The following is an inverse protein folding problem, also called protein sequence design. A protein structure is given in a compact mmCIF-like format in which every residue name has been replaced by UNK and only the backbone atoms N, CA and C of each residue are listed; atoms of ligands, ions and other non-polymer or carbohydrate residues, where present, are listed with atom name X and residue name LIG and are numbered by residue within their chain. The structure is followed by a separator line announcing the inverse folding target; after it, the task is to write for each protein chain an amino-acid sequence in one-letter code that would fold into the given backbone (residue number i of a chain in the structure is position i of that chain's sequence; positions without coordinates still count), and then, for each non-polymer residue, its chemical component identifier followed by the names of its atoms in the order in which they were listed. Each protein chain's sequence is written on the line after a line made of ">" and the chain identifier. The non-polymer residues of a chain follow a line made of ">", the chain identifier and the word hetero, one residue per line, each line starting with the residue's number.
data_IF_836881273443
#
_entry.id   IF_836881273443
#
_cell.length_a   1.000
_cell.length_b   1.000
_cell.length_c   1.000
_cell.angle_alpha   90.00
_cell.angle_beta   90.00
_cell.angle_gamma   90.00
#
_symmetry.space_group_name_H-M   'P 1'
#
loop_
_entity.id
_entity.type
_entity.pdbx_description
1 polymer ?
#
# COMPACT_ATOMS: atom_id res chain seq x y z
N UNK A 1 34.75 15.25 7.51
CA UNK A 1 34.54 15.45 6.72
C UNK A 1 32.71 15.37 6.48
N UNK A 2 31.66 16.18 6.71
CA UNK A 2 30.47 15.98 6.82
C UNK A 2 30.15 16.82 5.81
N UNK A 3 29.58 15.70 4.88
CA UNK A 3 29.53 15.85 3.12
C UNK A 3 27.77 15.82 3.53
N UNK A 4 26.72 17.41 3.08
CA UNK A 4 25.18 17.01 3.32
C UNK A 4 24.46 15.49 2.45
N UNK A 5 24.79 15.12 2.72
CA UNK A 5 24.14 13.43 2.01
C UNK A 5 22.84 13.87 1.67
N UNK A 6 22.14 14.89 1.70
CA UNK A 6 20.51 15.16 0.79
C UNK A 6 20.27 16.65 1.44
N UNK A 7 19.53 17.18 0.56
CA UNK A 7 19.49 18.51 0.47
C UNK A 7 17.92 18.61 1.18
N UNK A 8 17.09 17.59 1.67
CA UNK A 8 16.44 17.79 2.54
C UNK A 8 16.52 18.33 4.02
N UNK A 9 15.73 19.11 4.45
CA UNK A 9 15.64 19.56 6.36
C UNK A 9 15.87 18.79 7.05
N UNK A 10 16.73 18.51 8.52
CA UNK A 10 16.29 17.45 9.11
C UNK A 10 15.31 16.72 9.04
N UNK A 11 14.97 16.04 9.77
CA UNK A 11 13.58 15.42 10.26
C UNK A 11 12.76 16.35 11.44
N UNK A 12 11.97 16.54 11.77
CA UNK A 12 11.15 17.32 12.54
C UNK A 12 11.15 16.60 14.18
N UNK A 13 11.12 16.94 14.97
CA UNK A 13 11.23 16.26 16.07
C UNK A 13 11.75 16.87 17.30
N UNK A 14 10.65 16.74 18.65
CA UNK A 14 11.10 16.83 20.07
C UNK A 14 11.55 16.28 21.00
N UNK A 15 11.74 15.11 20.81
CA UNK A 15 12.19 14.08 21.58
C UNK A 15 13.84 13.98 21.71
N UNK A 16 14.40 14.02 22.71
CA UNK A 16 15.89 13.64 23.26
C UNK A 16 15.70 12.53 23.27
N UNK A 17 16.37 11.21 22.63
CA UNK A 17 16.64 9.79 23.31
C UNK A 17 17.92 8.82 23.52
N UNK A 18 17.53 8.19 24.47
CA UNK A 18 18.71 7.72 25.29
C UNK A 18 19.31 8.15 26.76
N UNK A 19 20.37 7.95 26.91
CA UNK A 19 20.57 8.49 28.86
C UNK A 19 20.72 9.51 28.72
N UNK A 20 19.93 10.53 29.50
CA UNK A 20 19.78 12.16 29.60
C UNK A 20 18.62 12.57 28.72
N UNK A 21 18.09 11.72 27.53
CA UNK A 21 16.99 12.20 26.55
C UNK A 21 15.69 12.11 27.66
N UNK A 22 14.62 13.00 27.15
CA UNK A 22 13.19 13.24 27.14
C UNK A 22 12.57 11.78 26.95
N UNK A 23 13.25 10.65 26.47
CA UNK A 23 12.70 9.33 26.40
C UNK A 23 13.95 8.63 26.76
N UNK A 24 14.05 8.10 27.88
CA UNK A 24 15.30 6.98 28.11
C UNK A 24 14.76 5.64 27.72
N UNK A 25 13.93 4.89 27.98
CA UNK A 25 13.06 3.83 28.03
C UNK A 25 13.09 3.37 26.53
N UNK A 26 13.17 1.98 26.83
CA UNK A 26 13.00 1.13 25.35
C UNK A 26 11.65 0.86 24.45
N UNK A 27 11.10 0.94 25.90
CA UNK A 27 9.37 0.76 25.97
C UNK A 27 8.52 2.15 26.30
N UNK A 28 7.78 2.55 26.04
CA UNK A 28 6.97 3.57 26.41
C UNK A 28 5.48 2.32 26.52
N UNK A 29 4.57 2.63 27.87
CA UNK A 29 3.28 1.88 28.00
C UNK A 29 2.24 2.36 27.82
N UNK A 30 1.36 2.02 27.30
CA UNK A 30 0.36 2.55 27.25
C UNK A 30 -0.86 2.19 28.13
N UNK A 31 -2.10 2.67 28.33
CA UNK A 31 -3.16 2.74 29.95
C UNK A 31 -4.22 1.47 29.59
N UNK A 32 -4.33 1.07 29.96
CA UNK A 32 -4.82 -0.56 29.86
C UNK A 32 -6.07 0.29 29.84
N UNK A 33 -6.66 1.54 30.05
CA UNK A 33 -8.27 1.85 30.27
C UNK A 33 -8.02 3.68 29.24
N UNK A 34 -8.92 3.93 29.19
CA UNK A 34 -8.68 5.43 28.84
C UNK A 34 -9.98 6.08 28.14
N UNK A 35 -10.50 7.37 28.92
CA UNK A 35 -11.79 7.86 28.74
C UNK A 35 -11.47 9.00 27.67
N UNK A 36 -10.57 9.60 27.78
CA UNK A 36 -10.63 10.66 27.38
C UNK A 36 -9.05 10.41 26.03
N UNK A 37 -9.73 11.18 25.54
CA UNK A 37 -8.48 11.59 24.15
C UNK A 37 -8.08 12.67 24.47
N UNK A 38 -6.54 12.76 24.33
CA UNK A 38 -5.28 13.99 24.04
C UNK A 38 -5.34 13.96 22.68
N UNK A 39 -4.27 15.52 23.10
CA UNK A 39 -3.50 15.43 21.57
C UNK A 39 -2.30 14.80 21.21
N UNK A 40 -1.76 14.54 19.94
CA UNK A 40 -0.19 13.74 20.20
C UNK A 40 0.73 15.08 20.47
N UNK A 41 0.40 16.44 20.73
CA UNK A 41 1.28 16.95 20.56
C UNK A 41 1.77 17.06 22.74
N UNK A 42 0.63 16.72 23.03
CA UNK A 42 0.51 16.72 24.32
C UNK A 42 1.05 15.34 25.31
N UNK A 43 0.18 14.20 24.16
CA UNK A 43 0.85 12.72 24.58
C UNK A 43 2.64 12.64 24.49
N UNK A 44 2.83 13.81 23.46
CA UNK A 44 4.78 13.72 23.22
C UNK A 44 5.16 14.56 24.40
N UNK A 45 4.73 15.57 24.77
CA UNK A 45 5.55 16.44 25.78
C UNK A 45 5.54 15.99 27.07
N UNK A 46 4.26 14.83 27.49
CA UNK A 46 3.81 13.95 28.50
C UNK A 46 5.02 12.79 28.98
N UNK A 47 5.24 12.08 27.69
CA UNK A 47 6.47 10.95 27.69
C UNK A 47 7.32 10.65 29.25
N UNK A 48 7.69 12.08 29.26
CA UNK A 48 8.77 11.78 30.41
C UNK A 48 8.14 12.88 32.00
N UNK A 49 6.78 12.83 31.58
CA UNK A 49 6.21 13.33 33.08
C UNK A 49 5.38 12.24 34.05
N UNK A 50 5.40 10.73 33.52
CA UNK A 50 4.43 10.11 33.84
C UNK A 50 5.56 8.87 34.39
N UNK A 51 6.57 8.93 35.11
CA UNK A 51 7.61 7.94 35.42
C UNK A 51 6.75 7.50 36.64
N UNK A 52 6.61 6.18 36.70
CA UNK A 52 6.03 5.55 37.60
C UNK A 52 7.14 5.15 38.70
N UNK A 53 7.32 5.04 40.26
CA UNK A 53 8.30 4.98 40.68
C UNK A 53 9.75 3.82 40.39
N UNK A 54 9.33 3.12 39.24
CA UNK A 54 10.59 1.94 39.05
C UNK A 54 10.62 2.28 37.58
N UNK A 55 10.55 3.98 36.93
CA UNK A 55 11.31 3.97 35.95
C UNK A 55 10.88 3.84 34.60
N UNK A 56 9.82 3.19 34.74
CA UNK A 56 8.29 3.12 33.66
C UNK A 56 7.78 3.99 33.23
N UNK A 57 7.96 4.24 32.03
CA UNK A 57 7.47 5.70 31.18
C UNK A 57 5.98 5.20 30.89
N UNK A 58 5.02 6.07 30.58
CA UNK A 58 3.13 5.32 30.29
C UNK A 58 2.90 6.72 29.66
N UNK A 59 2.22 6.25 28.12
CA UNK A 59 1.82 7.38 27.44
C UNK A 59 0.63 8.21 28.46
N UNK A 60 -0.08 9.66 28.39
CA UNK A 60 -1.22 9.62 29.59
C UNK A 60 -2.85 8.98 29.17
N UNK A 61 -2.67 8.81 27.31
CA UNK A 61 -3.44 8.59 27.01
C UNK A 61 -3.33 7.18 25.82
N UNK A 62 -4.08 6.72 25.73
CA UNK A 62 -3.82 5.49 23.79
C UNK A 62 -4.72 5.55 22.95
N UNK A 63 -5.80 7.06 23.71
CA UNK A 63 -6.28 7.93 22.35
C UNK A 63 -6.05 8.67 21.58
N UNK A 64 -5.94 9.14 20.54
CA UNK A 64 -5.16 10.61 20.60
C UNK A 64 -6.08 11.28 19.27
N UNK A 65 -5.66 12.38 19.54
CA UNK A 65 -6.73 13.33 18.03
C UNK A 65 -5.53 14.07 17.15
N UNK A 66 -5.51 14.54 16.31
CA UNK A 66 -4.52 15.18 15.52
C UNK A 66 -5.89 16.44 14.42
N UNK A 67 -5.38 17.61 14.95
CA UNK A 67 -6.06 19.10 14.22
C UNK A 67 -5.29 19.15 12.74
N UNK A 68 -6.31 19.10 11.67
CA UNK A 68 -5.78 19.35 10.42
C UNK A 68 -5.26 20.34 9.83
N UNK A 69 -5.47 21.78 10.69
CA UNK A 69 -4.93 23.02 10.55
C UNK A 69 -3.14 22.94 10.60
N UNK A 70 -3.15 21.82 11.61
CA UNK A 70 -0.91 22.03 11.52
C UNK A 70 -0.80 21.18 10.48
N UNK A 71 -1.52 20.32 9.50
CA UNK A 71 -1.11 19.40 8.74
C UNK A 71 -1.37 19.85 7.17
N UNK A 72 -1.97 20.86 7.10
CA UNK A 72 -2.79 21.50 6.09
C UNK A 72 -2.91 22.81 6.24
N UNK A 73 -1.67 23.65 5.20
CA UNK A 73 -1.94 25.13 4.82
C UNK A 73 -3.11 26.11 4.58
N UNK A 74 -3.71 26.52 4.96
CA UNK A 74 -4.80 27.30 4.66
C UNK A 74 -4.97 27.24 3.59
N UNK A 75 -6.15 26.77 3.12
CA UNK A 75 -7.10 25.84 1.43
C UNK A 75 -7.31 25.11 1.21
N UNK A 76 -7.29 23.81 2.00
CA UNK A 76 -7.52 22.50 2.11
C UNK A 76 -9.17 22.61 2.91
N UNK A 77 -9.68 21.58 1.83
CA UNK A 77 -11.54 21.49 2.44
C UNK A 77 -11.17 20.33 3.82
N UNK A 78 -10.12 20.00 4.59
CA UNK A 78 -10.08 18.84 5.74
C UNK A 78 -10.17 20.28 6.49
N UNK A 79 -11.26 19.83 7.83
CA UNK A 79 -11.72 20.44 8.72
C UNK A 79 -12.18 19.62 9.83
N UNK A 80 -12.14 18.57 9.75
CA UNK A 80 -12.41 17.72 11.13
C UNK A 80 -10.84 16.82 12.07
N UNK A 81 -11.19 17.67 13.34
CA UNK A 81 -10.31 16.53 13.82
C UNK A 81 -10.29 15.08 13.41
N UNK A 82 -9.44 14.29 13.72
CA UNK A 82 -9.25 13.16 13.78
C UNK A 82 -9.00 12.51 14.64
N UNK A 83 -9.56 11.24 15.05
CA UNK A 83 -9.33 11.02 16.64
C UNK A 83 -8.82 9.42 16.25
N UNK A 84 -7.74 8.75 16.65
CA UNK A 84 -6.93 7.14 16.62
C UNK A 84 -6.89 6.66 17.71
N UNK A 85 -6.68 5.38 17.90
CA UNK A 85 -6.12 4.54 18.99
C UNK A 85 -5.09 3.73 18.64
N UNK A 86 -4.14 3.97 19.29
CA UNK A 86 -2.61 3.38 19.59
C UNK A 86 -2.66 2.15 19.50
N UNK A 87 -2.33 1.12 18.91
CA UNK A 87 -2.53 -0.14 18.61
C UNK A 87 -1.41 -0.91 19.88
N UNK A 88 -2.09 -1.87 20.89
CA UNK A 88 -0.88 -2.94 21.68
C UNK A 88 -1.17 -2.01 23.03
N UNK A 89 -0.06 -2.64 23.88
CA UNK A 89 -0.16 -2.31 25.01
C UNK A 89 1.01 -1.64 25.46
N UNK A 90 1.61 -1.37 24.46
CA UNK A 90 3.10 -0.44 24.76
C UNK A 90 3.79 -0.03 23.05
N UNK A 91 4.69 0.82 23.18
CA UNK A 91 5.11 1.73 22.07
C UNK A 91 6.43 1.39 22.23
N UNK A 92 7.58 0.97 21.29
CA UNK A 92 9.23 0.94 20.70
C UNK A 92 9.42 2.11 20.52
N UNK A 93 10.66 2.43 20.61
CA UNK A 93 11.22 3.61 20.19
C UNK A 93 11.12 4.02 18.93
N UNK A 94 11.17 2.96 17.73
CA UNK A 94 10.58 3.79 16.77
C UNK A 94 9.08 4.32 16.29
N UNK A 95 8.15 3.50 17.03
CA UNK A 95 6.49 4.09 17.25
C UNK A 95 6.81 5.35 17.79
N UNK A 96 7.78 5.71 18.68
CA UNK A 96 7.89 7.10 19.70
C UNK A 96 8.40 8.07 18.26
N UNK A 97 8.94 7.56 17.96
CA UNK A 97 9.70 8.78 17.09
C UNK A 97 8.96 8.94 15.85
N UNK A 98 7.55 8.13 15.48
CA UNK A 98 7.00 8.06 14.19
C UNK A 98 5.92 9.07 15.07
N UNK A 99 5.76 8.94 16.06
CA UNK A 99 4.54 9.87 17.08
C UNK A 99 5.20 11.05 17.01
N UNK A 100 6.54 11.87 17.39
CA UNK A 100 7.00 12.47 17.47
C UNK A 100 7.22 13.41 15.98
N UNK A 101 7.77 12.71 15.08
CA UNK A 101 7.56 13.40 14.09
C UNK A 101 6.30 13.70 13.00
N UNK A 102 4.81 13.17 13.37
CA UNK A 102 4.08 13.27 13.11
C UNK A 102 3.57 14.60 14.40
N UNK A 103 3.69 14.88 15.10
CA UNK A 103 3.30 15.90 15.88
C UNK A 103 4.08 17.28 15.52
N UNK A 104 5.32 17.11 14.82
CA UNK A 104 6.14 18.35 15.31
C UNK A 104 6.45 18.58 13.35
N UNK A 105 5.20 17.61 12.55
CA UNK A 105 5.15 18.11 11.18
C UNK A 105 4.29 18.93 11.09
N UNK A 106 4.98 20.07 10.27
CA UNK A 106 4.05 20.92 9.58
C UNK A 106 3.05 21.01 8.31
N UNK A 107 2.42 21.98 7.55
CA UNK A 107 2.12 21.47 6.42
C UNK A 107 3.09 21.39 5.12
N UNK A 108 4.37 22.47 5.53
CA UNK A 108 5.98 22.54 4.87
C UNK A 108 5.88 20.97 4.66
N UNK A 109 6.03 19.80 5.24
CA UNK A 109 6.44 18.46 5.21
C UNK A 109 5.65 17.30 5.65
N UNK A 110 5.20 16.53 4.32
CA UNK A 110 4.30 15.42 4.17
C UNK A 110 5.06 14.50 4.79
N UNK A 111 4.09 13.71 5.30
CA UNK A 111 4.66 12.50 6.13
C UNK A 111 4.36 11.09 5.25
N UNK A 112 5.09 10.04 4.84
CA UNK A 112 5.01 9.18 4.38
C UNK A 112 5.03 7.74 5.13
N UNK A 113 4.60 7.26 4.45
CA UNK A 113 4.71 5.81 5.53
C UNK A 113 5.12 4.65 3.98
N UNK A 114 5.79 3.55 4.31
CA UNK A 114 6.26 2.73 3.27
C UNK A 114 5.13 1.11 3.29
N UNK A 115 4.48 1.16 4.22
CA UNK A 115 3.21 0.51 4.10
C UNK A 115 1.86 0.55 4.94
N UNK A 116 1.29 -0.10 5.29
CA UNK A 116 0.37 -0.34 5.60
C UNK A 116 0.12 -1.64 6.78
N UNK A 117 -0.83 -1.70 7.68
CA UNK A 117 -1.16 -3.20 8.25
C UNK A 117 0.04 -3.20 9.20
N UNK A 118 0.81 -2.85 9.78
CA UNK A 118 1.60 -3.55 10.38
C UNK A 118 1.63 -2.36 12.05
N UNK A 119 2.25 -2.61 13.26
CA UNK A 119 2.13 -1.92 14.53
C UNK A 119 2.87 -0.36 13.77
N UNK A 120 3.85 0.29 13.24
CA UNK A 120 4.42 1.01 13.03
C UNK A 120 3.25 2.36 12.63
N UNK A 121 2.21 1.67 11.59
CA UNK A 121 1.56 2.64 11.24
C UNK A 121 0.50 3.52 12.70
N UNK A 122 0.91 3.19 13.60
CA UNK A 122 0.36 3.77 15.07
C UNK A 122 -1.06 3.86 14.51
N UNK A 123 -2.06 3.10 13.73
CA UNK A 123 -3.43 2.77 13.81
C UNK A 123 -4.31 4.16 12.74
N UNK A 124 -3.01 4.61 11.86
CA UNK A 124 -3.46 5.67 11.18
C UNK A 124 -3.29 5.17 9.57
N UNK A 125 -3.76 4.19 9.54
CA UNK A 125 -4.13 3.26 8.25
C UNK A 125 -5.32 3.77 7.32
N UNK A 126 -6.26 4.49 7.60
CA UNK A 126 -7.20 4.31 7.18
C UNK A 126 -7.46 6.42 6.64
N UNK A 127 -5.97 6.87 7.17
CA UNK A 127 -5.51 8.02 6.93
C UNK A 127 -4.42 7.93 5.56
N UNK A 128 -3.63 6.59 6.00
CA UNK A 128 -2.53 6.63 4.53
C UNK A 128 -3.14 6.10 3.23
N UNK A 129 -2.72 7.27 2.12
CA UNK A 129 -3.53 7.62 0.58
C UNK A 129 -2.10 7.43 0.17
N UNK A 130 -2.01 6.51 -1.21
CA UNK A 130 -1.28 5.66 -1.83
C UNK A 130 -0.61 7.17 -2.88
N UNK A 131 0.18 7.10 -2.94
CA UNK A 131 1.10 7.85 -3.76
C UNK A 131 2.31 7.59 -4.40
N UNK A 132 2.59 7.25 -5.41
CA UNK A 132 3.30 5.99 -6.05
C UNK A 132 3.32 4.91 -5.71
N UNK A 133 5.22 4.62 -4.70
CA UNK A 133 5.12 3.70 -3.98
C UNK A 133 5.30 3.87 -2.40
N UNK A 134 4.66 4.92 -1.65
CA UNK A 134 4.61 5.21 -0.82
C UNK A 134 2.97 5.42 -0.19
N UNK A 135 2.81 5.43 1.26
CA UNK A 135 1.60 5.95 1.46
C UNK A 135 2.00 7.79 2.74
N UNK A 136 1.00 8.99 1.81
CA UNK A 136 1.01 10.01 2.14
C UNK A 136 0.06 9.61 3.35
N UNK A 137 0.49 10.25 4.49
CA UNK A 137 -0.58 10.58 5.79
C UNK A 137 -1.08 11.89 5.64
N UNK A 138 -2.38 11.81 5.14
CA UNK A 138 -3.42 12.89 5.20
C UNK A 138 -4.64 12.32 6.29
N UNK A 139 -4.51 13.11 7.31
CA UNK A 139 -5.53 12.94 8.71
C UNK A 139 -6.77 13.58 8.10
N UNK A 140 -7.75 13.01 7.38
CA UNK A 140 -9.27 13.52 6.83
C UNK A 140 -10.06 12.47 6.99
N UNK A 141 -11.08 12.50 7.70
CA UNK A 141 -12.02 11.56 7.17
C UNK A 141 -12.92 11.23 6.00
N UNK A 142 -12.81 13.24 5.11
CA UNK A 142 -13.60 13.25 3.97
C UNK A 142 -12.74 13.27 2.76
N UNK A 143 -11.72 12.64 2.98
CA UNK A 143 -10.59 12.38 1.42
C UNK A 143 -11.21 10.90 1.39
N UNK A 144 -11.97 11.17 0.00
CA UNK A 144 -12.16 9.85 -0.71
C UNK A 144 -11.48 8.85 -0.54
N UNK A 145 -11.72 7.84 0.15
CA UNK A 145 -10.63 6.27 0.50
C UNK A 145 -10.43 6.29 -0.82
N UNK A 146 -10.68 6.44 -1.89
CA UNK A 146 -10.68 5.78 -3.20
C UNK A 146 -9.66 7.13 -4.61
N UNK A 147 -9.87 8.18 -3.99
CA UNK A 147 -9.52 9.03 -5.05
C UNK A 147 -8.19 9.22 -4.82
N UNK A 148 -7.40 8.51 -5.61
CA UNK A 148 -6.11 8.66 -5.60
C UNK A 148 -5.26 9.95 -6.82
N UNK A 149 -4.13 10.80 -6.58
CA UNK A 149 -3.87 11.80 -6.89
C UNK A 149 -3.63 11.50 -8.22
N UNK A 150 -4.21 11.81 -9.22
CA UNK A 150 -3.70 11.49 -10.72
C UNK A 150 -2.07 11.79 -10.96
N UNK A 151 -2.82 13.25 -10.62
CA UNK A 151 -1.10 14.19 -11.33
C UNK A 151 0.08 13.47 -11.24
N UNK A 152 0.02 13.56 -9.74
CA UNK A 152 1.04 13.40 -8.82
C UNK A 152 1.75 12.01 -9.18
N UNK A 153 0.77 10.77 -9.39
CA UNK A 153 0.65 9.74 -9.29
C UNK A 153 1.44 9.28 -10.65
N UNK A 154 0.88 9.39 -11.61
CA UNK A 154 1.14 10.00 -13.55
C UNK A 154 3.07 10.38 -13.50
N UNK A 155 2.74 11.93 -12.59
CA UNK A 155 4.35 12.13 -12.53
C UNK A 155 5.67 11.09 -11.97
N UNK A 156 5.21 10.19 -10.76
CA UNK A 156 5.91 9.20 -10.03
C UNK A 156 6.04 8.37 -10.89
N UNK A 157 5.21 8.15 -11.44
CA UNK A 157 5.38 6.78 -12.19
C UNK A 157 5.97 6.81 -13.51
N UNK A 158 5.64 7.55 -14.13
CA UNK A 158 5.63 7.80 -15.64
C UNK A 158 6.61 8.64 -16.10
N UNK A 159 7.22 9.70 -15.08
CA UNK A 159 8.25 11.08 -14.91
C UNK A 159 9.39 10.28 -14.34
N UNK A 160 9.55 10.42 -12.79
CA UNK A 160 10.09 10.34 -12.07
C UNK A 160 11.10 8.81 -11.73
N UNK A 161 10.03 8.03 -12.19
CA UNK A 161 10.35 6.42 -11.98
C UNK A 161 11.41 5.75 -12.66
N UNK A 162 12.09 5.53 -12.48
CA UNK A 162 13.47 5.00 -13.92
C UNK A 162 13.96 3.44 -13.62
N UNK A 163 13.06 2.72 -14.50
CA UNK A 163 13.33 0.90 -14.42
C UNK A 163 13.91 0.65 -15.86
N UNK A 164 14.96 1.65 -16.16
CA UNK A 164 15.95 0.73 -17.25
C UNK A 164 16.48 -0.27 -17.61
N UNK A 165 16.92 -0.59 -16.14
CA UNK A 165 17.52 -2.11 -16.27
C UNK A 165 16.05 -3.24 -16.70
N UNK A 166 15.21 -3.11 -15.71
CA UNK A 166 13.56 -4.11 -16.33
C UNK A 166 13.17 -4.08 -17.73
N UNK A 167 13.51 -2.60 -18.39
CA UNK A 167 13.12 -2.92 -19.46
C UNK A 167 13.79 -3.26 -20.62
N UNK A 168 15.06 -3.94 -20.31
CA UNK A 168 16.12 -4.87 -21.42
C UNK A 168 15.24 -5.95 -21.29
N UNK A 169 15.20 -6.27 -22.63
CA UNK A 169 15.08 -7.37 -23.26
C UNK A 169 16.26 -8.62 -21.89
N UNK A 170 17.69 -8.18 -22.15
CA UNK A 170 18.32 -9.47 -21.84
C UNK A 170 18.29 -9.25 -20.30
N UNK A 171 17.87 -8.81 -19.21
CA UNK A 171 17.86 -9.11 -17.88
C UNK A 171 17.59 -9.90 -17.43
N UNK A 172 18.03 -11.19 -16.66
CA UNK A 172 18.01 -12.17 -15.83
C UNK A 172 16.77 -12.00 -14.68
N UNK A 173 15.98 -11.95 -14.88
CA UNK A 173 14.77 -11.41 -13.34
C UNK A 173 14.85 -12.76 -12.75
N UNK A 174 15.44 -12.82 -11.63
CA UNK A 174 15.61 -14.25 -10.47
C UNK A 174 14.68 -13.83 -9.38
N UNK A 175 14.50 -14.64 -8.92
CA UNK A 175 13.24 -14.57 -7.76
C UNK A 175 13.92 -13.47 -6.69
N UNK A 176 14.51 -13.06 -6.74
CA UNK A 176 14.68 -11.84 -5.46
C UNK A 176 14.62 -10.45 -6.47
N UNK A 177 14.62 -10.58 -7.97
CA UNK A 177 14.56 -9.33 -8.31
C UNK A 177 12.80 -9.38 -8.85
N UNK A 178 12.19 -10.29 -8.97
CA UNK A 178 10.64 -10.90 -8.80
C UNK A 178 10.08 -10.30 -7.49
N UNK A 179 10.78 -11.06 -6.35
CA UNK A 179 10.66 -10.67 -4.96
C UNK A 179 10.36 -8.90 -4.70
N UNK A 180 11.08 -8.51 -5.23
CA UNK A 180 11.23 -6.85 -5.30
C UNK A 180 10.22 -6.01 -6.05
N UNK A 181 9.91 -6.36 -6.83
CA UNK A 181 8.98 -6.17 -7.94
C UNK A 181 7.55 -6.45 -7.46
N UNK A 182 7.38 -7.22 -6.60
CA UNK A 182 6.25 -7.44 -5.82
C UNK A 182 5.96 -6.61 -3.99
N UNK A 183 7.07 -6.83 -4.10
CA UNK A 183 7.17 -5.58 -2.48
C UNK A 183 6.79 -4.63 -2.99
N UNK A 184 7.65 -4.10 -4.05
CA UNK A 184 7.19 -2.64 -4.44
C UNK A 184 5.76 -2.14 -5.02
N UNK A 185 5.27 -3.30 -5.28
CA UNK A 185 3.49 -3.64 -5.90
C UNK A 185 3.53 -2.80 -7.08
N UNK A 186 4.44 -3.22 -8.32
CA UNK A 186 5.12 -2.23 -9.50
C UNK A 186 3.31 -2.51 -10.02
N UNK A 187 2.91 -3.63 -10.19
CA UNK A 187 1.82 -3.85 -11.33
C UNK A 187 0.28 -3.13 -10.74
N UNK A 188 0.16 -3.30 -9.18
CA UNK A 188 -0.94 -3.04 -8.68
C UNK A 188 -0.89 -0.95 -8.82
N UNK A 189 0.05 -0.63 -8.56
CA UNK A 189 0.12 1.05 -8.40
C UNK A 189 0.27 1.47 -9.96
N UNK A 190 0.38 0.51 -10.86
CA UNK A 190 0.13 0.97 -12.29
C UNK A 190 -0.83 0.73 -12.84
N UNK A 191 -1.32 -0.39 -12.57
CA UNK A 191 -2.87 -0.57 -12.62
C UNK A 191 -4.50 0.18 -11.92
N UNK A 192 -3.88 0.49 -10.76
CA UNK A 192 -4.86 1.80 -10.08
C UNK A 192 -4.31 3.18 -10.53
N UNK A 193 -3.70 3.15 -11.00
CA UNK A 193 -3.21 4.90 -12.05
C UNK A 193 -4.40 4.63 -13.18
N UNK A 194 -3.82 3.79 -14.13
CA UNK A 194 -4.70 3.10 -15.43
C UNK A 194 -5.96 3.56 -14.69
N UNK A 195 -6.82 2.44 -14.01
CA UNK A 195 -8.27 2.22 -13.83
C UNK A 195 -8.76 3.71 -13.24
N UNK A 196 -8.32 4.60 -12.39
CA UNK A 196 -8.71 5.93 -11.91
C UNK A 196 -8.47 6.95 -13.42
N UNK A 197 -7.26 6.78 -14.40
CA UNK A 197 -7.59 7.96 -15.37
C UNK A 197 -8.65 7.52 -16.52
N UNK A 198 -8.78 6.04 -15.93
CA UNK A 198 -9.93 5.82 -17.22
C UNK A 198 -11.17 5.90 -16.93
N UNK A 199 -11.38 5.68 -15.34
CA UNK A 199 -12.74 6.40 -14.99
C UNK A 199 -13.13 7.86 -15.01
N UNK A 200 -11.91 8.91 -15.04
CA UNK A 200 -11.79 10.02 -15.55
C UNK A 200 -11.97 10.59 -16.80
N UNK A 201 -12.13 9.32 -17.69
CA UNK A 201 -11.85 9.44 -19.28
C UNK A 201 -10.03 9.89 -19.93
N UNK A 202 -9.45 10.01 -19.25
CA UNK A 202 -8.46 9.98 -19.51
C UNK A 202 -7.68 8.65 -20.23
N UNK A 203 -8.34 8.23 -21.40
CA UNK A 203 -8.29 7.08 -21.85
C UNK A 203 -7.07 6.88 -22.28
N UNK A 204 -6.55 7.71 -22.93
CA UNK A 204 -4.90 7.66 -23.92
C UNK A 204 -3.71 7.57 -22.66
N UNK A 205 -4.30 8.43 -21.86
CA UNK A 205 -3.08 8.23 -20.80
C UNK A 205 -3.14 7.08 -19.85
N UNK A 206 -3.94 6.52 -19.65
CA UNK A 206 -3.83 5.26 -18.90
C UNK A 206 -4.09 4.51 -20.22
N UNK A 207 -3.94 3.95 -20.81
CA UNK A 207 -3.42 3.04 -22.23
C UNK A 207 -1.58 3.50 -21.94
N UNK A 208 -1.04 4.37 -21.76
CA UNK A 208 0.09 4.79 -21.71
C UNK A 208 0.72 3.92 -20.50
N UNK A 209 0.27 4.15 -19.36
CA UNK A 209 0.76 3.65 -17.87
C UNK A 209 0.68 2.46 -18.09
N UNK A 210 0.07 1.42 -19.06
CA UNK A 210 -0.34 -0.25 -19.17
C UNK A 210 0.69 -0.46 -20.16
N UNK A 211 0.86 0.29 -20.75
CA UNK A 211 1.87 -0.07 -21.86
C UNK A 211 3.49 0.22 -20.91
N UNK A 212 3.25 1.07 -20.08
CA UNK A 212 4.89 0.94 -19.40
C UNK A 212 4.82 0.45 -18.27
N UNK A 213 3.73 -0.49 -17.99
CA UNK A 213 3.86 -1.61 -16.89
C UNK A 213 4.21 -3.08 -17.31
N UNK A 214 3.72 -3.17 -18.57
CA UNK A 214 4.30 -4.03 -19.73
C UNK A 214 5.56 -4.22 -20.03
N UNK A 215 6.29 -3.22 -20.43
CA UNK A 215 7.76 -2.92 -20.42
C UNK A 215 8.76 -3.12 -19.09
N UNK A 216 7.83 -2.95 -17.84
CA UNK A 216 8.65 -3.23 -16.78
C UNK A 216 8.41 -4.50 -16.22
N UNK A 217 7.45 -4.67 -16.12
CA UNK A 217 7.10 -6.21 -15.78
C UNK A 217 6.31 -6.76 -16.65
N UNK A 218 6.70 -7.65 -17.84
CA UNK A 218 6.02 -8.16 -18.57
C UNK A 218 6.04 -9.47 -18.30
N UNK A 219 4.91 -10.27 -18.84
CA UNK A 219 4.33 -11.56 -18.22
C UNK A 219 5.37 -12.75 -18.40
N UNK A 220 6.08 -12.74 -19.42
CA UNK A 220 7.24 -13.36 -19.47
C UNK A 220 8.53 -13.94 -19.30
N UNK A 221 8.49 -12.86 -17.78
CA UNK A 221 9.44 -12.49 -17.03
C UNK A 221 9.05 -12.39 -15.77
N UNK A 222 8.19 -12.09 -15.48
CA UNK A 222 6.79 -11.71 -14.34
C UNK A 222 6.08 -12.58 -14.37
N UNK A 223 5.47 -13.64 -13.50
CA UNK A 223 4.39 -14.98 -13.98
C UNK A 223 3.38 -14.02 -13.36
N UNK A 224 2.18 -14.61 -14.22
CA UNK A 224 0.82 -14.12 -13.62
C UNK A 224 0.46 -13.97 -12.20
N UNK A 225 0.16 -13.18 -11.35
CA UNK A 225 -0.25 -12.96 -10.10
C UNK A 225 -1.57 -12.23 -9.89
N UNK A 226 -2.35 -12.23 -9.21
CA UNK A 226 -4.14 -11.73 -8.70
C UNK A 226 -4.01 -10.28 -9.06
N UNK A 227 -2.63 -9.74 -9.49
CA UNK A 227 -2.83 -8.05 -10.21
C UNK A 227 -3.22 -8.04 -11.12
N UNK A 228 -3.35 -9.19 -11.86
CA UNK A 228 -3.46 -10.00 -13.54
C UNK A 228 -4.76 -9.44 -13.94
N UNK A 229 -5.96 -9.36 -12.94
CA UNK A 229 -7.03 -9.16 -12.61
C UNK A 229 -7.26 -7.75 -12.81
N UNK A 230 -6.54 -6.82 -11.88
CA UNK A 230 -6.78 -5.60 -12.61
C UNK A 230 -6.14 -4.69 -13.59
N UNK A 231 -5.14 -5.70 -13.74
CA UNK A 231 -4.10 -5.07 -15.29
C UNK A 231 -5.62 -5.31 -16.17
N UNK A 232 -5.99 -6.37 -16.57
CA UNK A 232 -6.85 -6.95 -17.01
C UNK A 232 -8.59 -5.93 -16.96
N UNK A 233 -8.55 -5.60 -15.92
CA UNK A 233 -9.49 -4.54 -15.81
C UNK A 233 -9.77 -2.83 -16.55
N UNK A 234 -8.04 -2.75 -16.12
CA UNK A 234 -7.76 -1.64 -16.19
C UNK A 234 -7.84 -1.64 -18.04
N UNK A 235 -7.09 -2.27 -18.64
CA UNK A 235 -7.24 -2.37 -20.72
C UNK A 235 -8.67 -2.51 -20.68
N UNK A 236 -9.34 -3.35 -20.27
CA UNK A 236 -10.97 -3.29 -20.54
C UNK A 236 -11.56 -1.48 -19.95
N UNK A 237 -11.35 -0.87 -19.05
CA UNK A 237 -12.05 0.44 -19.20
C UNK A 237 -11.00 1.43 -19.73
N UNK A 238 -10.27 1.37 -20.14
CA UNK A 238 -9.26 2.51 -21.33
C UNK A 238 -9.82 1.73 -22.97
N UNK A 239 -10.81 0.59 -23.04
CA UNK A 239 -10.97 0.73 -24.60
C UNK A 239 -10.19 -0.29 -25.24
N UNK A 240 -9.59 -0.96 -24.38
CA UNK A 240 -8.33 -2.11 -25.04
C UNK A 240 -8.69 -3.94 -24.71
N UNK A 241 -9.51 -3.86 -24.84
CA UNK A 241 -10.45 -4.77 -24.87
C UNK A 241 -9.53 -6.77 -25.35
N UNK A 242 -8.81 -6.33 -26.65
CA UNK A 242 -7.86 -7.46 -26.66
C UNK A 242 -6.63 -7.45 -25.70
N UNK A 243 -6.11 -6.54 -25.37
CA UNK A 243 -5.34 -6.95 -24.40
C UNK A 243 -5.54 -7.23 -22.82
N UNK A 244 -6.64 -6.51 -22.46
CA UNK A 244 -6.88 -7.27 -21.37
C UNK A 244 -7.59 -9.21 -21.34
N UNK A 245 -8.28 -9.07 -22.49
CA UNK A 245 -8.21 -10.76 -23.00
C UNK A 245 -7.05 -11.71 -22.89
N UNK A 246 -6.21 -11.13 -23.39
CA UNK A 246 -4.88 -11.70 -23.55
C UNK A 246 -3.99 -11.88 -21.96
N UNK A 247 -4.07 -10.87 -21.32
CA UNK A 247 -3.97 -11.02 -19.93
C UNK A 247 -4.25 -12.16 -18.89
N UNK A 248 -6.19 -11.97 -19.36
CA UNK A 248 -7.27 -12.68 -18.55
C UNK A 248 -6.66 -14.21 -19.10
N UNK A 249 -7.00 -14.24 -20.21
CA UNK A 249 -6.54 -16.19 -20.94
C UNK A 249 -5.33 -16.57 -20.25
N UNK A 250 -4.35 -15.71 -20.60
CA UNK A 250 -3.10 -16.46 -19.92
C UNK A 250 -3.41 -16.38 -17.93
N UNK A 251 -3.65 -15.78 -17.47
CA UNK A 251 -4.25 -15.88 -15.99
C UNK A 251 -4.54 -16.88 -16.01
N UNK A 252 -6.05 -17.42 -16.06
CA UNK A 252 -6.69 -18.46 -16.21
C UNK A 252 -6.36 -19.60 -16.87
N UNK A 253 -5.34 -19.88 -17.32
CA UNK A 253 -4.31 -20.91 -17.65
C UNK A 253 -3.82 -21.25 -17.03
N UNK A 254 -2.88 -20.49 -16.40
CA UNK A 254 -2.05 -20.52 -15.20
C UNK A 254 -2.85 -20.73 -14.04
N UNK A 255 -4.15 -20.48 -13.58
CA UNK A 255 -5.02 -21.02 -12.11
C UNK A 255 -5.44 -22.15 -12.37
N UNK A 256 -5.99 -23.14 -13.82
CA UNK A 256 -6.58 -24.10 -13.91
C UNK A 256 -5.36 -25.00 -13.94
N UNK A 257 -3.78 -24.92 -14.67
CA UNK A 257 -2.72 -25.37 -14.62
C UNK A 257 -2.43 -26.24 -13.16
N UNK A 258 -2.58 -24.87 -12.69
CA UNK A 258 -1.70 -24.99 -10.46
C UNK A 258 -3.23 -26.11 -10.13
N UNK A 259 -4.67 -25.58 -10.32
CA UNK A 259 -5.66 -26.47 -10.15
C UNK A 259 -5.96 -28.04 -10.30
N UNK A 260 -5.35 -28.61 -11.67
CA UNK A 260 -5.11 -29.45 -12.16
C UNK A 260 -3.62 -30.16 -11.26
N UNK A 261 -2.93 -29.41 -10.61
CA UNK A 261 -1.50 -29.82 -9.84
C UNK A 261 -2.17 -30.27 -8.72
N UNK A 262 -2.78 -28.91 -8.30
CA UNK A 262 -3.00 -29.49 -6.70
C UNK A 262 -4.00 -30.58 -6.81
N UNK A 263 -4.98 -30.90 -7.58
CA UNK A 263 -5.57 -32.01 -7.73
C UNK A 263 -4.98 -33.19 -7.64
N UNK A 264 -3.77 -33.87 -8.20
CA UNK A 264 -3.11 -33.98 -8.52
C UNK A 264 -1.91 -35.02 -7.27
N UNK A 265 -2.15 -34.14 -6.73
CA UNK A 265 -1.05 -34.36 -5.80
C UNK A 265 -1.42 -35.58 -4.37
N UNK A 266 0.03 -35.78 -4.26
CA UNK A 266 -0.57 -37.07 -2.99
C UNK A 266 -1.22 -36.55 -1.83
N UNK A 267 -1.89 -37.52 -1.73
CA UNK A 267 -2.77 -37.31 -0.76
C UNK A 267 -2.82 -36.93 0.74
N UNK A 268 -1.29 -37.39 0.84
CA UNK A 268 -0.59 -36.97 2.08
C UNK A 268 -0.18 -35.56 2.27
N UNK A 269 -0.04 -34.99 1.33
CA UNK A 269 0.67 -33.62 0.80
C UNK A 269 -0.80 -32.41 0.42
N UNK A 270 -1.50 -32.89 0.01
CA UNK A 270 -2.39 -32.27 -0.29
C UNK A 270 -4.10 -31.62 0.56
N UNK A 271 -3.55 -31.67 2.32
CA UNK A 271 -3.77 -31.25 2.83
C UNK A 271 -2.92 -29.92 3.25
N UNK A 272 -1.80 -29.74 2.63
CA UNK A 272 -0.51 -28.61 3.45
C UNK A 272 -1.10 -27.53 2.13
N UNK A 273 -1.29 -27.76 0.67
CA UNK A 273 -1.87 -26.61 0.13
C UNK A 273 -3.31 -26.37 0.14
N UNK A 274 -3.86 -25.97 1.33
CA UNK A 274 -5.25 -25.77 1.41
C UNK A 274 -5.76 -24.38 1.04
N UNK A 275 -3.90 -23.75 1.57
CA UNK A 275 -4.57 -22.22 1.59
C UNK A 275 -4.14 -21.59 -0.30
N UNK A 276 -3.15 -22.02 -0.82
CA UNK A 276 -3.26 -21.95 -1.97
C UNK A 276 -4.21 -22.53 -3.20
N UNK A 277 -4.64 -23.91 -2.66
CA UNK A 277 -6.03 -24.18 -3.45
C UNK A 277 -7.46 -23.30 -3.05
N UNK A 278 -7.43 -22.76 -2.13
CA UNK A 278 -8.43 -21.76 -1.75
C UNK A 278 -8.24 -20.65 -2.31
N UNK A 279 -7.16 -19.79 -2.37
CA UNK A 279 -6.57 -18.25 -3.06
C UNK A 279 -6.81 -18.76 -4.68
N UNK A 280 -6.34 -19.70 -5.34
CA UNK A 280 -6.45 -20.45 -6.54
C UNK A 280 -8.38 -20.12 -7.55
N UNK A 281 -9.16 -20.56 -6.49
CA UNK A 281 -10.97 -20.77 -6.64
C UNK A 281 -10.90 -19.00 -6.54
N UNK A 282 -10.24 -18.36 -5.84
CA UNK A 282 -10.77 -16.83 -4.73
C UNK A 282 -10.33 -16.21 -6.23
N UNK A 283 -9.34 -16.12 -7.00
CA UNK A 283 -8.39 -15.56 -8.06
C UNK A 283 -9.92 -16.35 -9.39
N UNK A 284 -9.95 -17.33 -9.22
CA UNK A 284 -10.64 -17.67 -10.50
C UNK A 284 -12.30 -17.41 -10.88
N UNK A 285 -12.35 -16.91 -9.66
CA UNK A 285 -14.12 -16.49 -9.13
C UNK A 285 -14.16 -14.94 -9.53
N UNK A 286 -12.89 -14.39 -8.87
CA UNK A 286 -12.47 -13.00 -9.16
C UNK A 286 -12.76 -12.78 -10.66
N UNK A 287 -11.49 -13.17 -11.35
CA UNK A 287 -11.45 -13.17 -12.73
C UNK A 287 -12.93 -13.58 -13.50
N UNK A 288 -13.51 -14.04 -13.63
CA UNK A 288 -15.17 -14.30 -13.92
C UNK A 288 -15.96 -13.13 -13.35
N UNK A 289 -15.72 -13.11 -12.48
CA UNK A 289 -16.90 -11.33 -12.32
C UNK A 289 -15.96 -10.40 -12.84
N UNK A 290 -14.55 -9.87 -13.27
CA UNK A 290 -14.45 -8.98 -14.03
C UNK A 290 -14.65 -9.73 -15.18
N UNK A 291 -14.83 -10.61 -15.89
CA UNK A 291 -15.05 -11.07 -17.47
C UNK A 291 -17.14 -10.20 -17.79
N UNK A 292 -17.69 -11.09 -16.73
CA UNK A 292 -18.90 -10.96 -16.55
C UNK A 292 -19.08 -9.31 -16.65
N UNK A 293 -18.45 -8.77 -15.42
CA UNK A 293 -18.61 -6.97 -15.39
C UNK A 293 -18.34 -6.33 -16.55
N UNK A 294 -17.73 -6.50 -17.82
CA UNK A 294 -17.24 -6.09 -19.00
C UNK A 294 -17.82 -6.85 -20.26
N UNK A 295 -18.76 -7.26 -19.49
CA UNK A 295 -19.42 -8.02 -21.13
C UNK A 295 -18.39 -9.01 -21.93
N UNK A 296 -17.99 -9.70 -21.13
CA UNK A 296 -16.47 -10.26 -21.88
C UNK A 296 -16.81 -11.70 -22.34
N UNK A 297 -18.24 -12.24 -22.67
CA UNK A 297 -18.73 -13.71 -22.49
C UNK A 297 -17.98 -14.61 -23.28
N UNK A 298 -17.74 -14.02 -24.61
CA UNK A 298 -17.28 -15.15 -25.65
C UNK A 298 -16.02 -16.13 -24.75
N UNK A 299 -15.03 -14.70 -23.81
CA UNK A 299 -13.98 -14.92 -23.26
C UNK A 299 -14.19 -16.10 -22.35
N UNK A 300 -15.30 -16.00 -21.70
CA UNK A 300 -15.91 -16.89 -20.68
C UNK A 300 -16.07 -18.06 -20.80
N UNK A 301 -17.03 -18.35 -22.02
CA UNK A 301 -17.40 -19.49 -22.86
C UNK A 301 -15.83 -20.18 -23.18
N UNK A 302 -15.07 -19.56 -24.06
CA UNK A 302 -13.89 -20.16 -24.40
C UNK A 302 -12.94 -20.73 -23.71
N UNK A 303 -13.29 -19.56 -21.83
CA UNK A 303 -12.69 -20.61 -21.12
C UNK A 303 -13.09 -22.15 -20.33
N UNK A 304 -14.50 -21.81 -20.15
CA UNK A 304 -15.02 -23.17 -20.04
C UNK A 304 -15.22 -24.24 -20.92
N UNK A 305 -14.51 -23.82 -22.45
CA UNK A 305 -14.40 -24.78 -23.39
C UNK A 305 -13.55 -25.38 -23.52
N UNK A 306 -12.32 -24.52 -23.38
CA UNK A 306 -10.63 -25.18 -23.12
C UNK A 306 -10.52 -25.78 -22.52
N UNK A 307 -10.90 -25.54 -21.40
CA UNK A 307 -10.39 -26.10 -19.78
C UNK A 307 -11.82 -26.80 -19.15
N UNK A 308 -12.67 -27.13 -19.45
CA UNK A 308 -13.40 -28.11 -19.10
C UNK A 308 -13.77 -28.23 -17.67
N UNK A 309 -14.23 -26.62 -17.33
CA UNK A 309 -14.38 -26.15 -16.19
C UNK A 309 -15.62 -26.74 -15.42
N UNK A 310 -16.41 -27.12 -16.17
CA UNK A 310 -17.94 -27.90 -15.66
C UNK A 310 -17.67 -29.58 -16.20
#
# INVERSE_FOLDING_TARGET
>A
MHQKQNLSAPLPGKLEYGQNGNVESKLVYLPAKTYKAISIEEAITNISEIRRGDGIEILPSKKLFITPEKIFNNGSSVKDTIFFELPGSYLGRSQIFTLDVIASSGASRPVYFTGKGHKGTLGLDQYLHPEGFAYRFIPSNNYEKDTMNQKLNYDILMVRSQWSILEQKRVLVDDHIRKMIDIMHIRQNYSNLAISLSKSGHITSSFKVLNRLMKIAPIDVVPYDQNCIQIAHAYYLCGAFKNGDEIILGYAKQLIEEKYFFENLNPLVKGWVGTERSNNLYNFNKLVGILKGHNRNEIFTKLETEYKLL
#
